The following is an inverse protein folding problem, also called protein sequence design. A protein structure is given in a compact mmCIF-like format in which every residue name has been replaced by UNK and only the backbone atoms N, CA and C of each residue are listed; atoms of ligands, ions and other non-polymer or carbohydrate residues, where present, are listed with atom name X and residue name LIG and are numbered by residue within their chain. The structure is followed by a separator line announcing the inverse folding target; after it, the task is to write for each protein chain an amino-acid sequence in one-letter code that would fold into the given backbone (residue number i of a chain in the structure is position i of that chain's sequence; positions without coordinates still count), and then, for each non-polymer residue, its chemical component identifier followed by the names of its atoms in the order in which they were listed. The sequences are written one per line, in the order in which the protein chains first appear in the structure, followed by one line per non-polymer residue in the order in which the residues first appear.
data_IF_714067870782
#
_entry.id   IF_714067870782
#
_cell.length_a   1.000
_cell.length_b   1.000
_cell.length_c   1.000
_cell.angle_alpha   90.00
_cell.angle_beta   90.00
_cell.angle_gamma   90.00
#
_symmetry.space_group_name_H-M   'P 1'
#
loop_
_entity.id
_entity.type
_entity.pdbx_description
1 polymer ?
#
# COMPACT_ATOMS: atom_id res chain seq x y z
N UNK A 1 32.39 9.49 4.71
CA UNK A 1 30.84 8.51 5.61
C UNK A 1 31.57 6.84 4.57
N UNK A 2 32.55 6.15 6.38
CA UNK A 2 32.85 4.72 5.57
C UNK A 2 31.90 3.77 5.43
N UNK A 3 32.99 2.83 4.77
CA UNK A 3 31.55 1.54 4.32
C UNK A 3 31.05 0.93 5.43
N UNK A 4 31.36 0.84 6.19
CA UNK A 4 31.18 0.47 7.53
C UNK A 4 29.72 0.64 7.91
N UNK A 5 29.41 2.12 8.13
CA UNK A 5 28.37 3.48 8.49
C UNK A 5 27.46 2.78 7.27
N UNK A 6 28.09 2.76 5.99
CA UNK A 6 26.70 2.44 4.72
C UNK A 6 26.36 1.35 4.91
N UNK A 7 27.20 0.18 5.45
CA UNK A 7 26.33 -1.08 5.59
C UNK A 7 25.59 -1.34 6.80
N UNK A 8 25.62 -0.70 7.83
CA UNK A 8 24.90 -0.67 8.89
C UNK A 8 23.28 0.36 8.77
N UNK A 9 23.59 1.25 7.95
CA UNK A 9 22.81 2.50 7.61
C UNK A 9 21.51 2.06 6.46
N UNK A 10 22.28 0.70 5.45
CA UNK A 10 21.67 0.14 4.58
C UNK A 10 20.60 -0.59 5.01
N UNK A 11 20.45 -1.59 5.98
CA UNK A 11 19.29 -2.31 6.54
C UNK A 11 18.36 -1.31 7.50
N UNK A 12 18.55 0.12 7.60
CA UNK A 12 17.72 0.87 8.67
C UNK A 12 16.93 1.29 7.37
N UNK A 13 15.33 0.64 7.59
CA UNK A 13 14.37 1.36 7.11
C UNK A 13 13.91 3.50 7.59
N UNK A 14 14.84 3.49 6.74
CA UNK A 14 14.67 4.91 6.65
C UNK A 14 14.20 5.84 5.21
N UNK A 15 13.46 6.89 5.51
CA UNK A 15 12.62 7.53 4.16
C UNK A 15 10.93 6.90 3.79
N UNK A 16 10.38 6.13 4.41
CA UNK A 16 9.47 5.61 3.79
C UNK A 16 8.22 6.94 3.25
N UNK A 17 8.19 6.37 2.30
CA UNK A 17 6.93 6.42 1.26
C UNK A 17 5.77 6.62 2.97
N UNK A 18 5.16 7.61 2.87
CA UNK A 18 4.38 7.69 3.63
C UNK A 18 2.82 8.60 3.14
N UNK A 19 1.36 6.93 2.89
CA UNK A 19 0.04 7.95 2.45
C UNK A 19 -0.68 7.25 3.33
N UNK A 20 -2.15 8.37 3.28
CA UNK A 20 -3.40 8.07 3.92
C UNK A 20 -4.09 7.52 2.86
N UNK A 21 -4.37 6.11 2.59
CA UNK A 21 -5.16 5.87 1.56
C UNK A 21 -7.09 5.94 2.27
N UNK A 22 -7.47 6.43 0.71
CA UNK A 22 -9.37 6.76 1.77
C UNK A 22 -10.13 6.19 0.56
N UNK A 23 -10.72 5.21 0.90
CA UNK A 23 -11.75 3.98 -0.80
C UNK A 23 -13.23 4.24 0.54
N UNK A 24 -14.17 4.17 -0.77
CA UNK A 24 -15.14 3.63 -0.90
C UNK A 24 -15.17 2.12 -1.51
N UNK A 25 -16.07 1.14 -0.84
CA UNK A 25 -15.97 0.08 -2.19
C UNK A 25 -17.58 0.40 -3.34
N UNK A 26 -17.08 -0.06 -4.49
CA UNK A 26 -15.89 -1.53 -4.73
C UNK A 26 -14.26 -0.52 -4.58
N UNK A 27 -13.73 -1.12 -4.23
CA UNK A 27 -12.03 -0.95 -4.20
C UNK A 27 -10.99 -2.22 -3.72
N UNK A 28 -9.96 -2.16 -4.85
CA UNK A 28 -8.71 -3.27 -4.74
C UNK A 28 -7.67 -2.43 -5.69
N UNK A 29 -6.51 -2.46 -4.84
CA UNK A 29 -5.14 -1.97 -5.17
C UNK A 29 -4.04 -3.18 -5.26
N UNK A 30 -4.12 -3.55 -6.09
CA UNK A 30 -2.66 -4.59 -6.20
C UNK A 30 -1.10 -4.07 -6.09
N UNK A 31 -0.65 -4.13 -5.06
CA UNK A 31 0.59 -3.75 -4.30
C UNK A 31 1.70 -5.14 -5.76
N UNK A 32 2.71 -4.18 -6.37
CA UNK A 32 3.28 -4.67 -7.07
C UNK A 32 4.96 -4.04 -7.09
N UNK A 33 4.69 -3.61 -6.20
CA UNK A 33 6.15 -2.31 -5.93
C UNK A 33 7.49 -3.46 -5.29
N UNK A 34 7.50 -4.25 -5.54
CA UNK A 34 8.60 -5.37 -4.83
C UNK A 34 9.14 -4.92 -3.52
N UNK A 35 8.43 -3.87 -2.61
CA UNK A 35 9.04 -2.89 -1.14
C UNK A 35 9.62 -4.47 -0.48
N UNK A 36 10.39 -4.08 0.17
CA UNK A 36 11.02 -5.19 1.02
C UNK A 36 10.30 -4.76 2.28
N UNK A 37 9.52 -4.16 2.44
CA UNK A 37 8.84 -3.86 3.84
C UNK A 37 7.67 -2.85 3.69
N UNK A 38 6.29 -2.91 4.00
CA UNK A 38 5.07 -1.93 4.23
C UNK A 38 4.11 -2.57 5.34
N UNK A 39 4.48 -1.39 5.70
CA UNK A 39 3.54 -0.98 7.17
C UNK A 39 2.16 -0.82 7.25
N UNK A 40 1.07 -1.23 7.43
CA UNK A 40 -0.12 -0.47 6.91
C UNK A 40 -1.13 -0.68 8.66
N UNK A 41 -1.16 0.60 9.05
CA UNK A 41 -2.47 0.68 9.81
C UNK A 41 -3.89 1.23 9.25
N UNK A 42 -5.12 0.41 9.58
CA UNK A 42 -6.10 0.54 9.58
C UNK A 42 -6.86 1.27 9.98
N UNK A 43 -7.37 2.80 10.01
CA UNK A 43 -7.54 3.88 11.07
C UNK A 43 -9.25 3.73 10.86
N UNK A 44 -10.09 3.00 9.92
CA UNK A 44 -11.43 3.69 9.75
C UNK A 44 -11.90 2.33 9.10
N UNK A 45 -12.96 1.56 9.13
CA UNK A 45 -13.65 0.48 8.23
C UNK A 45 -12.59 -0.46 8.33
N UNK A 46 -12.97 -1.62 7.48
CA UNK A 46 -12.65 -3.09 7.10
C UNK A 46 -12.14 -2.61 5.90
N UNK A 47 -10.55 -3.41 5.88
CA UNK A 47 -10.11 -4.17 4.49
C UNK A 47 -9.89 -5.52 4.85
N UNK A 48 -8.96 -6.24 3.38
CA UNK A 48 -8.61 -7.13 3.60
C UNK A 48 -7.18 -7.38 2.68
N UNK A 49 -6.06 -8.40 3.42
CA UNK A 49 -4.94 -7.90 2.78
C UNK A 49 -4.88 -9.32 2.10
N UNK A 50 -4.64 -9.74 0.89
CA UNK A 50 -4.74 -10.99 0.38
C UNK A 50 -3.19 -11.32 -1.01
N UNK A 51 -2.71 -12.16 -0.05
CA UNK A 51 -0.95 -12.40 -0.58
C UNK A 51 -1.33 -13.55 -1.63
N UNK A 52 -0.05 -13.48 -2.89
CA UNK A 52 -0.61 -14.51 -3.96
C UNK A 52 -0.37 -15.92 -3.08
N UNK A 53 0.33 -16.06 -1.82
CA UNK A 53 0.54 -17.19 -1.35
C UNK A 53 0.31 -17.11 0.41
N UNK A 54 -0.81 -18.05 0.85
CA UNK A 54 -1.36 -18.01 2.33
C UNK A 54 -2.55 -17.63 2.48
N UNK A 55 -3.22 -17.45 3.50
CA UNK A 55 -4.75 -17.19 3.63
C UNK A 55 -5.01 -15.25 3.77
N UNK A 56 -5.88 -15.21 3.44
CA UNK A 56 -6.08 -13.70 3.32
C UNK A 56 -6.41 -13.59 4.96
N UNK A 57 -6.20 -12.24 5.20
CA UNK A 57 -6.38 -11.68 6.46
C UNK A 57 -6.75 -10.32 5.91
N UNK A 58 -7.98 -10.61 7.07
CA UNK A 58 -9.19 -9.62 7.22
C UNK A 58 -8.64 -8.29 8.54
N UNK A 59 -8.97 -7.19 8.19
CA UNK A 59 -7.93 -5.82 8.88
C UNK A 59 -9.43 -5.13 9.20
N UNK A 60 -9.24 -4.62 10.55
CA UNK A 60 -10.30 -3.81 11.23
C UNK A 60 -9.69 -2.69 11.82
N UNK A 61 -10.49 -1.55 11.82
CA UNK A 61 -9.89 -0.44 12.40
C UNK A 61 -9.33 -0.33 13.95
N UNK A 62 -7.98 -0.01 13.80
CA UNK A 62 -6.29 -0.69 15.14
C UNK A 62 -5.79 -1.39 14.99
N UNK A 63 -6.58 -2.41 13.73
CA UNK A 63 -5.26 -3.63 13.41
C UNK A 63 -4.13 -2.93 12.84
N UNK A 64 -2.79 -3.27 13.18
CA UNK A 64 -1.71 -3.00 12.43
C UNK A 64 -0.94 -4.30 11.77
N UNK A 65 -0.63 -3.99 10.07
CA UNK A 65 -0.28 -5.50 9.35
C UNK A 65 0.65 -4.99 8.93
N UNK A 66 1.81 -5.76 8.50
CA UNK A 66 3.29 -6.17 7.89
C UNK A 66 3.37 -6.82 6.75
N UNK A 67 3.49 -6.36 5.14
CA UNK A 67 4.07 -6.96 4.12
C UNK A 67 5.28 -7.07 4.54
N UNK A 68 5.85 -8.41 4.24
CA UNK A 68 7.11 -8.68 3.83
C UNK A 68 6.99 -8.92 2.29
N UNK A 69 7.63 -8.13 1.71
CA UNK A 69 8.37 -8.45 0.11
C UNK A 69 9.13 -9.12 -0.03
N UNK A 70 9.23 -9.32 -1.43
CA UNK A 70 9.03 -8.76 -2.88
C UNK A 70 7.70 -9.17 -3.44
N UNK A 71 7.49 -10.29 -2.63
CA UNK A 71 5.87 -10.63 -3.24
C UNK A 71 5.09 -10.10 -2.94
N UNK A 72 4.12 -10.18 -4.26
CA UNK A 72 3.16 -9.33 -4.52
C UNK A 72 1.77 -10.01 -3.52
N UNK A 73 0.84 -8.43 -3.13
CA UNK A 73 -0.20 -8.72 -2.53
C UNK A 73 -1.60 -8.01 -2.91
N UNK A 74 -2.91 -8.33 -2.97
CA UNK A 74 -4.18 -6.89 -2.92
C UNK A 74 -3.90 -6.97 -1.73
N UNK A 75 -4.68 -5.48 -1.43
CA UNK A 75 -5.45 -4.65 -0.81
C UNK A 75 -6.57 -3.97 -0.92
N UNK A 76 -8.03 -4.93 -0.30
CA UNK A 76 -9.33 -4.48 -1.03
C UNK A 76 -9.99 -4.41 0.10
N UNK A 77 -11.53 -3.90 -0.24
CA UNK A 77 -12.74 -4.17 0.58
C UNK A 77 -13.32 -5.63 0.79
N UNK A 78 -13.06 -6.25 -0.19
CA UNK A 78 -13.33 -7.47 -0.10
C UNK A 78 -12.65 -8.59 -0.89
N UNK A 79 -12.97 -10.00 -0.21
CA UNK A 79 -11.54 -10.84 -1.44
C UNK A 79 -11.91 -11.06 -2.94
N UNK A 80 -13.25 -10.62 -3.11
CA UNK A 80 -13.04 -11.06 -4.58
C UNK A 80 -13.46 -9.52 -5.68
N UNK A 81 -12.57 -8.47 -5.07
CA UNK A 81 -13.12 -7.20 -5.65
C UNK A 81 -11.65 -7.21 -6.77
N UNK A 82 -12.11 -7.08 -7.91
CA UNK A 82 -11.00 -6.98 -9.22
C UNK A 82 -10.11 -5.39 -9.22
N UNK A 83 -8.67 -5.91 -8.95
CA UNK A 83 -8.29 -4.94 -8.69
C UNK A 83 -8.32 -3.65 -9.88
N UNK A 84 -8.70 -2.01 -9.00
CA UNK A 84 -8.81 -0.84 -10.00
C UNK A 84 -7.68 -0.20 -10.42
N UNK A 85 -6.63 -0.41 -9.11
CA UNK A 85 -5.43 0.33 -9.00
C UNK A 85 -3.95 -0.72 -8.91
N UNK A 86 -2.84 -0.60 -9.45
CA UNK A 86 -1.53 -1.45 -9.66
C UNK A 86 -0.47 -0.37 -9.31
N UNK A 87 0.37 -0.39 -7.98
CA UNK A 87 1.39 -0.08 -7.75
C UNK A 87 2.22 -1.14 -8.13
N UNK A 88 3.32 -0.23 -9.11
CA UNK A 88 4.66 -1.00 -9.34
C UNK A 88 5.80 -0.21 -8.82
N UNK A 89 6.58 -1.04 -8.78
CA UNK A 89 8.06 -0.96 -8.78
C UNK A 89 8.47 0.78 -8.75
N UNK A 90 8.88 1.23 -7.61
CA UNK A 90 9.43 2.93 -7.79
C UNK A 90 7.78 3.66 -7.21
N UNK A 91 7.01 2.76 -6.75
CA UNK A 91 5.46 3.66 -6.15
C UNK A 91 4.44 4.06 -7.36
N UNK A 92 5.13 3.74 -8.64
CA UNK A 92 4.11 3.86 -10.16
C UNK A 92 2.73 3.69 -9.93
N UNK A 93 1.65 4.29 -9.77
CA UNK A 93 0.46 4.28 -9.68
C UNK A 93 0.04 3.46 -11.65
N UNK A 94 -0.86 2.86 -12.08
CA UNK A 94 -1.05 2.52 -13.03
C UNK A 94 -2.85 1.59 -12.56
N UNK A 95 -3.75 2.01 -14.07
CA UNK A 95 -5.13 1.01 -13.40
C UNK A 95 -4.26 -0.36 -14.57
N UNK A 96 -5.02 -1.40 -14.39
CA UNK A 96 -4.92 -2.14 -15.01
C UNK A 96 -5.08 -2.56 -16.43
N UNK A 97 -5.23 -1.73 -17.51
CA UNK A 97 -5.25 -1.65 -18.64
C UNK A 97 -3.71 -1.23 -19.33
N UNK A 98 -2.80 -0.92 -18.00
CA UNK A 98 -1.60 -0.28 -18.00
C UNK A 98 -1.41 1.83 -18.31
N UNK A 99 -2.52 2.31 -18.21
CA UNK A 99 -2.54 4.01 -18.24
C UNK A 99 -2.38 4.02 -17.12
N UNK A 100 -1.36 5.33 -16.91
CA UNK A 100 -0.84 5.80 -15.61
C UNK A 100 -1.79 6.40 -14.99
N UNK A 101 -1.79 6.45 -13.60
CA UNK A 101 -2.97 6.88 -13.15
C UNK A 101 -2.47 8.13 -12.29
N UNK A 102 -1.47 9.39 -13.34
CA UNK A 102 -1.13 10.30 -12.68
C UNK A 102 -1.80 11.32 -12.37
N UNK A 103 -1.91 11.95 -11.31
CA UNK A 103 -2.95 12.98 -10.74
C UNK A 103 -4.41 12.09 -10.28
N UNK A 104 -4.74 11.37 -10.68
CA UNK A 104 -6.13 11.00 -10.54
C UNK A 104 -6.05 10.09 -8.37
N UNK A 105 -7.19 10.65 -8.19
CA UNK A 105 -6.94 9.72 -6.39
C UNK A 105 -5.98 10.14 -5.72
N UNK A 106 -5.57 11.81 -6.65
CA UNK A 106 -4.69 13.32 -5.23
C UNK A 106 -5.70 13.80 -4.86
N UNK A 107 -5.75 13.63 -3.23
CA UNK A 107 -6.44 13.82 -2.30
C UNK A 107 -6.00 15.39 -1.29
N UNK A 108 -4.46 15.73 -2.31
CA UNK A 108 -3.84 16.60 -1.20
C UNK A 108 -2.85 15.77 -0.96
N UNK A 109 -1.49 16.39 0.46
CA UNK A 109 -0.93 16.22 0.76
C UNK A 109 -0.63 14.51 1.58
N UNK A 110 0.15 13.64 1.24
CA UNK A 110 0.12 12.44 1.35
C UNK A 110 -1.48 11.69 1.78
N UNK A 111 -1.77 11.90 0.63
CA UNK A 111 -3.55 11.54 0.81
C UNK A 111 -4.16 10.74 -0.87
N UNK A 112 -4.36 9.85 -1.12
CA UNK A 112 -5.09 9.20 -2.07
C UNK A 112 -6.10 7.99 -2.08
N UNK A 113 -7.01 8.33 -2.79
CA UNK A 113 -8.09 7.40 -2.94
C UNK A 113 -9.31 8.45 -3.79
N UNK A 114 -10.58 7.88 -3.28
CA UNK A 114 -11.82 8.09 -3.82
C UNK A 114 -12.12 9.70 -3.55
N UNK A 115 -12.10 9.49 -2.15
CA UNK A 115 -12.69 10.70 -1.52
C UNK A 115 -11.93 10.67 0.33
N UNK A 116 -12.04 11.99 0.81
CA UNK A 116 -10.76 12.15 1.93
C UNK A 116 -11.41 11.43 3.06
N UNK A 117 -12.73 11.69 3.16
CA UNK A 117 -13.73 10.91 3.90
C UNK A 117 -14.54 9.54 3.58
N UNK A 118 -13.67 8.92 2.74
CA UNK A 118 -13.64 7.77 2.52
C UNK A 118 -14.22 6.51 3.89
N UNK A 119 -15.06 5.87 3.40
CA UNK A 119 -15.47 4.53 4.51
C UNK A 119 -14.06 3.62 5.18
N UNK A 120 -13.22 3.35 4.65
CA UNK A 120 -12.40 3.11 4.72
C UNK A 120 -10.99 3.64 4.44
N UNK A 121 -10.14 3.83 5.63
CA UNK A 121 -9.08 4.72 5.85
C UNK A 121 -7.49 4.08 6.47
N UNK A 122 -6.73 3.73 5.63
CA UNK A 122 -5.47 3.38 6.00
C UNK A 122 -4.23 4.21 6.13
N UNK A 123 -3.64 3.75 7.05
CA UNK A 123 -1.95 4.75 7.01
C UNK A 123 -1.00 3.64 6.31
N UNK A 124 -0.34 4.34 5.34
CA UNK A 124 0.70 3.00 4.91
C UNK A 124 2.22 3.84 4.79
N UNK A 125 3.26 2.89 5.27
CA UNK A 125 4.10 2.92 4.88
C UNK A 125 5.46 2.13 4.49
N UNK A 126 5.73 2.25 3.07
CA UNK A 126 6.36 1.19 2.46
C UNK A 126 7.83 1.67 2.33
N UNK A 127 9.04 1.18 2.61
CA UNK A 127 9.98 1.05 2.36
C UNK A 127 10.82 0.95 1.19
N UNK A 128 11.35 1.38 0.24
CA UNK A 128 11.31 1.04 -1.27
C UNK A 128 13.04 0.74 -1.47
N UNK A 129 13.68 -0.18 -1.92
CA UNK A 129 14.96 -0.17 -2.46
C UNK A 129 15.39 1.26 -2.73
#
# INVERSE_FOLDING_TARGET
MDALTGLLEGPRARGAFMVRACFDPPWAVRVEDRAPLTVMLLVRGDAWLLPDRGEPVRLRAGDLAVARGPDPYTCADAPGTAPQALILPGGACHYPDGRPLNGSMDLGVRTWGDRPDGGTVLLIGTYQL
#
